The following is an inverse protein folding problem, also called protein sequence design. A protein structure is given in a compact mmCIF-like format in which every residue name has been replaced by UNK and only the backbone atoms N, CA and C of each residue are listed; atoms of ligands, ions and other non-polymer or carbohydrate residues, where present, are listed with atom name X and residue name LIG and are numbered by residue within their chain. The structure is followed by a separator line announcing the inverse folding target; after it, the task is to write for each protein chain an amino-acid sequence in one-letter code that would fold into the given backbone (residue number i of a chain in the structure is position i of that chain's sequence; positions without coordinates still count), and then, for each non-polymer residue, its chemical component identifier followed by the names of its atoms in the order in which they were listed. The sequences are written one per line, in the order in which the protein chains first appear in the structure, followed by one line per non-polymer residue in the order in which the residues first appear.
data_IF_548371580349
#
_entry.id   IF_548371580349
#
_cell.length_a   1.000
_cell.length_b   1.000
_cell.length_c   1.000
_cell.angle_alpha   90.00
_cell.angle_beta   90.00
_cell.angle_gamma   90.00
#
_symmetry.space_group_name_H-M   'P 1'
#
loop_
_entity.id
_entity.type
_entity.pdbx_description
1 polymer ?
#
# COMPACT_ATOMS: atom_id res chain seq x y z
N UNK A 1 34.53 5.29 -6.48
CA UNK A 1 33.67 6.77 -6.47
C UNK A 1 34.59 7.45 -5.70
N UNK A 2 35.06 8.62 -6.03
CA UNK A 2 35.94 9.64 -4.79
C UNK A 2 34.76 10.13 -3.75
N UNK A 3 34.93 9.99 -2.68
CA UNK A 3 33.85 10.35 -1.94
C UNK A 3 33.20 11.98 -2.27
N UNK A 4 33.51 12.74 -2.48
CA UNK A 4 32.88 14.10 -2.89
C UNK A 4 31.56 13.61 -4.15
N UNK A 5 31.94 12.64 -5.34
CA UNK A 5 31.04 12.14 -6.05
C UNK A 5 29.91 11.06 -5.09
N UNK A 6 30.01 10.56 -3.98
CA UNK A 6 29.45 9.85 -3.54
C UNK A 6 28.12 11.01 -2.42
N UNK A 7 28.66 11.67 -1.79
CA UNK A 7 28.20 12.50 -1.01
C UNK A 7 27.08 13.38 -1.85
N UNK A 8 27.71 13.94 -3.08
CA UNK A 8 27.02 14.40 -4.21
C UNK A 8 25.39 13.61 -4.94
N UNK A 9 25.84 12.57 -4.94
CA UNK A 9 24.61 11.74 -5.30
C UNK A 9 23.68 11.04 -4.01
N UNK A 10 24.30 11.13 -2.68
CA UNK A 10 23.11 11.24 -1.62
C UNK A 10 22.81 12.36 -1.74
N UNK A 11 23.21 13.62 -1.62
CA UNK A 11 21.82 15.26 -2.04
C UNK A 11 21.02 14.89 -3.07
N UNK A 12 21.80 14.66 -3.79
CA UNK A 12 20.44 14.12 -4.96
C UNK A 12 19.22 13.72 -4.69
N UNK A 13 19.24 12.32 -3.64
CA UNK A 13 18.22 11.47 -3.24
C UNK A 13 17.35 12.45 -3.03
N UNK A 14 17.50 13.56 -1.97
CA UNK A 14 16.53 14.39 -1.28
C UNK A 14 15.73 14.83 -1.87
N UNK A 15 15.70 15.79 -3.63
CA UNK A 15 14.90 16.06 -4.24
C UNK A 15 14.29 15.00 -5.12
N UNK A 16 14.77 14.13 -4.94
CA UNK A 16 14.30 13.03 -6.30
C UNK A 16 12.97 12.07 -5.35
N UNK A 17 13.01 11.87 -4.09
CA UNK A 17 12.21 11.33 -3.03
C UNK A 17 11.43 12.16 -2.56
N UNK A 18 11.62 13.41 -2.33
CA UNK A 18 10.67 14.48 -1.06
C UNK A 18 9.23 14.30 -1.55
N UNK A 19 8.67 14.30 -2.49
CA UNK A 19 7.68 13.96 -3.37
C UNK A 19 6.45 12.94 -2.88
N UNK A 20 7.09 11.89 -2.50
CA UNK A 20 6.98 10.51 -2.10
C UNK A 20 6.28 10.80 -0.60
N UNK A 21 7.16 11.42 -0.43
CA UNK A 21 6.42 12.02 1.80
C UNK A 21 5.18 13.13 1.66
N UNK A 22 4.86 13.64 0.80
CA UNK A 22 3.95 14.70 0.50
C UNK A 22 2.83 13.75 1.66
N UNK A 23 1.94 14.56 2.36
CA UNK A 23 0.97 13.99 2.66
C UNK A 23 -0.58 13.83 1.94
N UNK A 24 -1.25 12.42 2.36
CA UNK A 24 -1.85 11.81 1.35
C UNK A 24 -1.51 11.21 0.50
N UNK A 25 -2.36 10.55 -0.19
CA UNK A 25 -1.72 9.85 -1.90
C UNK A 25 -1.62 10.27 -3.19
N UNK A 26 -0.63 10.22 -3.65
CA UNK A 26 -0.19 10.35 -5.38
C UNK A 26 -1.63 10.20 -6.06
N UNK A 27 -2.39 11.57 -6.65
CA UNK A 27 -3.43 11.13 -7.76
C UNK A 27 -2.46 10.23 -8.81
N UNK A 28 -2.85 9.18 -8.76
CA UNK A 28 -2.78 8.00 -10.26
C UNK A 28 -3.84 7.43 -10.83
N UNK A 29 -3.77 7.40 -11.96
CA UNK A 29 -4.80 6.71 -13.08
C UNK A 29 -4.76 5.09 -12.61
N UNK A 30 -5.63 4.52 -12.13
CA UNK A 30 -6.01 3.48 -11.80
C UNK A 30 -5.24 2.85 -10.40
N UNK A 31 -5.57 3.83 -9.70
CA UNK A 31 -4.67 3.65 -8.06
C UNK A 31 -5.66 2.49 -7.50
N UNK A 32 -5.23 1.41 -7.01
CA UNK A 32 -6.06 0.67 -6.66
C UNK A 32 -5.66 -0.18 -5.06
N UNK A 33 -4.48 -0.26 -4.56
CA UNK A 33 -3.73 -0.65 -3.31
C UNK A 33 -4.40 0.14 -2.10
N UNK A 34 -4.59 1.36 -2.27
CA UNK A 34 -5.27 1.74 -0.98
C UNK A 34 -6.78 0.91 -0.74
N UNK A 35 -7.50 0.56 -1.91
CA UNK A 35 -8.88 -0.25 -1.49
C UNK A 35 -8.52 -1.50 -1.40
N UNK A 36 -7.69 -2.10 -1.85
CA UNK A 36 -7.27 -3.54 -2.12
C UNK A 36 -6.73 -3.74 -0.55
N UNK A 37 -6.29 -2.89 0.12
CA UNK A 37 -5.69 -3.00 1.66
C UNK A 37 -6.87 -2.63 2.34
N UNK A 38 -7.54 -1.98 2.22
CA UNK A 38 -9.37 -1.79 2.94
C UNK A 38 -10.14 -3.24 2.53
N UNK A 39 -9.95 -3.91 1.76
CA UNK A 39 -10.72 -5.11 1.74
C UNK A 39 -10.04 -6.21 2.26
N UNK A 40 -8.67 -5.97 2.43
CA UNK A 40 -7.95 -7.40 2.94
C UNK A 40 -8.19 -7.16 4.55
N UNK A 41 -8.29 -5.91 4.96
CA UNK A 41 -8.70 -5.45 6.25
C UNK A 41 -10.15 -6.46 6.46
N UNK A 42 -11.26 -5.99 6.04
CA UNK A 42 -12.47 -6.34 6.13
C UNK A 42 -12.51 -7.41 6.04
N UNK A 43 -12.09 -8.65 4.75
CA UNK A 43 -12.13 -9.83 4.89
C UNK A 43 -11.25 -10.60 6.19
N UNK A 44 -10.70 -10.24 6.86
CA UNK A 44 -9.58 -11.09 7.90
C UNK A 44 -10.93 -10.30 9.14
N UNK A 45 -11.61 -9.32 9.47
CA UNK A 45 -12.22 -8.80 10.48
C UNK A 45 -13.74 -9.95 10.14
N UNK A 46 -13.89 -10.09 8.89
CA UNK A 46 -14.63 -11.09 8.14
C UNK A 46 -14.83 -12.35 8.77
N UNK A 47 -13.26 -12.80 9.33
CA UNK A 47 -12.99 -14.29 9.56
C UNK A 47 -12.35 -14.74 8.71
N UNK A 48 -11.95 -14.31 7.24
CA UNK A 48 -11.52 -15.15 6.35
C UNK A 48 -10.03 -14.83 6.23
N UNK A 49 -9.35 -16.32 6.61
CA UNK A 49 -7.91 -16.93 6.58
C UNK A 49 -7.63 -17.90 5.64
N UNK A 50 -6.89 -17.81 4.61
CA UNK A 50 -6.77 -16.45 4.38
C UNK A 50 -7.53 -15.69 3.28
N UNK A 51 -7.40 -14.94 3.21
CA UNK A 51 -8.57 -13.63 2.60
C UNK A 51 -8.29 -13.97 1.33
N UNK A 52 -9.68 -14.42 0.70
CA UNK A 52 -9.99 -14.74 -0.87
C UNK A 52 -10.87 -14.10 -1.47
N UNK A 53 -12.02 -13.59 -1.55
CA UNK A 53 -12.74 -12.76 -1.67
C UNK A 53 -13.35 -11.24 -0.80
N UNK A 54 -13.53 -10.24 -1.83
CA UNK A 54 -13.83 -8.87 -1.37
C UNK A 54 -15.27 -8.63 -1.18
N UNK A 55 -16.15 -8.34 -0.32
CA UNK A 55 -17.41 -8.04 -0.63
C UNK A 55 -18.06 -6.85 -1.02
N UNK A 56 -17.00 -5.70 -1.11
CA UNK A 56 -17.68 -4.27 -1.35
C UNK A 56 -17.18 -3.63 -2.57
N UNK A 57 -16.38 -4.45 -3.45
CA UNK A 57 -15.73 -4.33 -4.57
C UNK A 57 -16.78 -4.42 -6.03
N UNK A 58 -16.48 -3.89 -6.98
CA UNK A 58 -17.40 -4.08 -8.16
C UNK A 58 -19.07 -3.66 -8.30
N UNK A 59 -19.41 -2.42 -7.73
CA UNK A 59 -20.56 -1.82 -6.88
C UNK A 59 -21.23 -3.24 -5.94
N UNK A 60 -20.80 -3.68 -5.26
CA UNK A 60 -20.90 -4.11 -4.01
C UNK A 60 -21.46 -5.63 -4.37
N UNK A 61 -20.35 -6.06 -5.59
CA UNK A 61 -21.11 -7.59 -6.22
C UNK A 61 -20.03 -8.32 -5.53
N UNK A 62 -18.71 -7.91 -5.14
CA UNK A 62 -17.95 -8.65 -4.74
C UNK A 62 -16.91 -9.59 -5.42
N UNK A 63 -15.96 -10.12 -5.53
CA UNK A 63 -15.37 -10.99 -6.26
C UNK A 63 -13.95 -11.44 -5.59
N UNK A 64 -13.51 -12.71 -6.12
CA UNK A 64 -12.33 -13.39 -5.54
C UNK A 64 -10.75 -12.62 -5.79
N UNK A 65 -10.70 -11.38 -5.48
CA UNK A 65 -9.51 -10.40 -5.76
C UNK A 65 -7.92 -11.19 -5.15
N UNK A 66 -8.43 -11.57 -4.11
CA UNK A 66 -7.13 -12.09 -3.27
C UNK A 66 -6.26 -13.39 -4.27
N UNK A 67 -7.60 -14.83 -5.15
CA UNK A 67 -6.97 -15.37 -6.23
C UNK A 67 -6.26 -15.11 -7.13
N UNK A 68 -6.12 -13.95 -7.47
CA UNK A 68 -5.68 -13.25 -8.74
C UNK A 68 -4.53 -11.98 -8.29
N UNK A 69 -4.71 -11.37 -7.81
CA UNK A 69 -3.59 -10.52 -6.96
C UNK A 69 -3.06 -10.79 -6.24
N UNK A 70 -1.54 -10.65 -5.90
CA UNK A 70 -0.31 -11.12 -4.81
C UNK A 70 -0.91 -10.55 -3.80
N UNK A 71 -1.52 -10.97 -2.41
CA UNK A 71 -2.31 -10.58 -1.52
C UNK A 71 -0.73 -10.16 -0.70
N UNK A 72 0.29 -10.39 -0.61
CA UNK A 72 1.81 -10.76 0.45
C UNK A 72 1.56 -8.74 0.48
N UNK A 73 1.68 -7.86 -0.15
CA UNK A 73 1.69 -6.51 0.16
C UNK A 73 0.70 -6.07 1.21
N UNK A 74 -0.54 -6.34 0.89
CA UNK A 74 -1.92 -6.00 1.76
C UNK A 74 -1.68 -6.78 2.80
N UNK A 75 -1.03 -7.79 3.31
CA UNK A 75 -1.19 -8.28 4.69
C UNK A 75 0.10 -7.93 5.24
N UNK A 76 1.09 -7.32 4.94
CA UNK A 76 2.19 -6.20 5.37
C UNK A 76 1.99 -4.60 5.86
N UNK A 77 0.59 -4.59 4.53
CA UNK A 77 0.01 -3.19 4.88
C UNK A 77 -1.12 -3.10 6.18
N UNK A 78 -1.60 -4.34 6.23
CA UNK A 78 -2.09 -4.54 7.49
C UNK A 78 -2.03 -5.09 8.97
N UNK A 79 -0.40 -5.25 8.97
CA UNK A 79 0.31 -5.07 9.91
C UNK A 79 0.40 -3.44 10.24
N UNK A 80 0.61 -2.60 9.68
CA UNK A 80 0.81 -0.89 10.19
C UNK A 80 -0.52 -0.73 10.15
N UNK A 81 -1.88 -1.26 9.58
CA UNK A 81 -3.38 -0.59 9.92
C UNK A 81 -3.23 -0.74 11.28
N UNK A 82 -3.16 -2.35 11.86
CA UNK A 82 -3.17 -2.46 13.39
C UNK A 82 -3.05 -2.23 14.30
N UNK A 83 -1.33 -1.34 13.53
CA UNK A 83 -0.37 -1.00 14.53
C UNK A 83 -1.38 0.67 14.27
N UNK A 84 -2.45 1.32 13.88
CA UNK A 84 -3.01 2.34 13.84
C UNK A 84 -2.69 3.40 13.03
N UNK A 85 -2.17 3.12 11.98
CA UNK A 85 -1.85 4.36 10.94
C UNK A 85 -3.19 3.59 9.68
N UNK A 86 -3.35 5.27 9.17
CA UNK A 86 -4.45 4.95 8.22
C UNK A 86 -4.33 4.22 7.13
N UNK A 87 -5.21 3.73 6.04
CA UNK A 87 -4.62 2.83 5.10
C UNK A 87 -3.96 3.59 4.20
N UNK A 88 -4.04 4.74 3.96
CA UNK A 88 -2.83 5.13 3.21
C UNK A 88 -1.72 5.45 3.64
N UNK A 89 -1.12 5.58 5.21
CA UNK A 89 -0.09 5.41 5.32
C UNK A 89 0.63 4.30 5.60
N UNK A 90 -0.32 3.30 5.45
CA UNK A 90 0.09 1.41 5.64
C UNK A 90 0.61 1.20 4.23
N UNK A 91 0.03 1.90 3.01
CA UNK A 91 0.54 1.44 1.62
C UNK A 91 1.76 1.90 1.37
N UNK A 92 1.79 3.02 2.10
CA UNK A 92 2.87 3.81 1.85
C UNK A 92 3.85 3.38 2.47
N UNK A 93 3.89 3.10 3.72
CA UNK A 93 5.14 1.84 4.25
C UNK A 93 5.26 0.77 3.74
N UNK A 94 4.73 0.07 3.07
CA UNK A 94 4.64 -0.62 1.94
C UNK A 94 5.27 -0.95 0.77
N UNK A 95 5.27 0.60 0.26
CA UNK A 95 5.53 0.92 -1.62
C UNK A 95 6.38 2.00 -1.39
N UNK A 96 6.50 2.61 -0.54
CA UNK A 96 7.31 4.06 -0.39
C UNK A 96 8.36 4.09 0.05
#
# INVERSE_FOLDING_TARGET
MKKKEFIFLLLMVIPATIALFKPGFYGASDEMHIAWLQQMDQAIVEGQIPPRYVSDLSFGFGYPLFNFISPLPYYVGEIFHFLGLSFVYSIKMVFV
#
